data_IF_529592139075
#
_entry.id   IF_529592139075
#
_cell.length_a   1.000
_cell.length_b   1.000
_cell.length_c   1.000
_cell.angle_alpha   90.00
_cell.angle_beta   90.00
_cell.angle_gamma   90.00
#
_symmetry.space_group_name_H-M   'P 1'
#
loop_
_entity.id
_entity.type
_entity.pdbx_description
1 polymer ?
#
# COMPACT_ATOMS: atom_id res chain seq x y z
N UNK A 1 -22.86 23.82 -3.59
CA UNK A 1 -20.75 22.93 -3.02
C UNK A 1 -20.66 22.84 -4.34
N UNK A 2 -19.23 23.52 -4.11
CA UNK A 2 -18.59 23.15 -5.34
C UNK A 2 -18.21 21.54 -5.72
N UNK A 3 -18.12 20.82 -6.61
CA UNK A 3 -17.51 19.89 -6.96
C UNK A 3 -16.22 19.43 -6.16
N UNK A 4 -15.25 20.57 -6.10
CA UNK A 4 -13.73 20.57 -5.40
C UNK A 4 -14.27 20.55 -3.49
N UNK A 5 -15.20 21.01 -3.46
CA UNK A 5 -15.28 20.96 -1.95
C UNK A 5 -16.34 19.88 -1.28
N UNK A 6 -17.13 19.35 -2.38
CA UNK A 6 -17.61 17.94 -2.24
C UNK A 6 -16.46 16.98 -2.26
N UNK A 7 -15.83 16.56 -2.98
CA UNK A 7 -14.88 15.36 -3.07
C UNK A 7 -13.41 15.88 -1.88
N UNK A 8 -13.67 16.75 -1.51
CA UNK A 8 -12.77 16.84 -0.28
C UNK A 8 -13.72 16.36 0.96
N UNK A 9 -15.11 16.91 1.09
CA UNK A 9 -15.81 16.00 2.29
C UNK A 9 -15.77 14.82 2.16
N UNK A 10 -16.20 14.47 0.81
CA UNK A 10 -15.89 12.93 0.69
C UNK A 10 -14.73 12.18 1.29
N UNK A 11 -13.70 12.80 0.74
CA UNK A 11 -11.99 11.81 1.40
C UNK A 11 -12.16 11.95 2.42
N UNK A 12 -12.30 13.49 3.59
CA UNK A 12 -12.40 13.14 5.15
C UNK A 12 -13.74 11.86 5.47
N UNK A 13 -14.81 12.34 5.10
CA UNK A 13 -15.41 10.93 5.32
C UNK A 13 -14.68 9.97 4.99
N UNK A 14 -14.43 9.52 3.77
CA UNK A 14 -14.37 7.71 4.32
C UNK A 14 -12.47 7.80 4.57
N UNK A 15 -12.18 8.84 4.68
CA UNK A 15 -10.93 8.76 5.51
C UNK A 15 -11.19 8.12 7.09
N UNK A 16 -12.01 9.08 7.64
CA UNK A 16 -12.81 8.79 8.86
C UNK A 16 -13.20 7.27 9.61
N UNK A 17 -14.29 7.27 8.24
CA UNK A 17 -14.95 5.99 8.42
C UNK A 17 -13.89 4.73 8.10
N UNK A 18 -12.99 4.52 7.40
CA UNK A 18 -11.73 3.77 7.22
C UNK A 18 -11.26 3.04 8.38
N UNK A 19 -10.47 4.89 9.06
CA UNK A 19 -9.59 4.33 9.77
C UNK A 19 -10.64 3.94 11.37
N UNK A 20 -12.10 4.14 11.45
CA UNK A 20 -12.67 3.54 12.54
C UNK A 20 -12.77 2.06 12.10
N UNK A 21 -12.73 1.49 10.72
CA UNK A 21 -13.27 -0.14 10.49
C UNK A 21 -11.29 -0.48 10.74
N UNK A 22 -10.21 0.12 10.54
CA UNK A 22 -9.21 -0.21 10.89
C UNK A 22 -9.12 -0.63 12.34
N UNK A 23 -9.17 0.53 13.07
CA UNK A 23 -9.13 0.14 14.86
C UNK A 23 -10.58 -0.51 15.35
N UNK A 24 -11.04 -0.88 14.79
CA UNK A 24 -12.39 -1.77 15.29
C UNK A 24 -12.19 -2.49 16.50
N UNK A 25 -11.05 -3.38 16.32
CA UNK A 25 -10.75 -4.62 17.42
C UNK A 25 -10.71 -3.10 18.53
N UNK A 26 -9.62 -2.30 19.02
CA UNK A 26 -9.28 -1.36 19.57
C UNK A 26 -10.72 -0.70 20.63
N UNK A 27 -11.71 -0.38 20.23
CA UNK A 27 -13.04 0.09 20.35
C UNK A 27 -13.93 -0.37 21.25
N UNK A 28 -14.34 -0.38 22.69
CA UNK A 28 -14.54 -1.10 23.93
C UNK A 28 -15.84 -0.87 23.95
N UNK A 29 -16.59 0.51 23.24
CA UNK A 29 -18.19 0.62 23.03
C UNK A 29 -18.93 0.02 21.74
N UNK A 30 -17.88 -0.81 20.97
CA UNK A 30 -18.50 -1.23 19.48
C UNK A 30 -19.44 -2.32 20.07
N UNK A 31 -20.53 -3.10 19.51
CA UNK A 31 -21.06 -4.53 19.42
C UNK A 31 -20.41 -5.33 19.28
N UNK A 32 -20.22 -6.87 20.19
CA UNK A 32 -19.59 -7.90 19.31
C UNK A 32 -19.52 -8.17 18.31
N UNK A 33 -20.66 -8.34 17.51
CA UNK A 33 -21.26 -8.65 16.05
C UNK A 33 -19.88 -7.83 15.23
N UNK A 34 -19.44 -6.49 15.56
CA UNK A 34 -18.92 -5.75 14.89
C UNK A 34 -17.37 -6.38 14.62
N UNK A 35 -17.00 -6.54 15.98
CA UNK A 35 -15.44 -7.41 16.39
C UNK A 35 -15.70 -8.92 15.71
N UNK A 36 -16.52 -9.55 15.70
CA UNK A 36 -16.05 -11.04 14.75
C UNK A 36 -16.08 -10.56 13.90
N UNK A 37 -16.27 -9.74 12.73
CA UNK A 37 -16.73 -9.42 11.20
C UNK A 37 -15.13 -8.64 10.91
N UNK A 38 -14.17 -8.79 11.97
CA UNK A 38 -13.06 -7.67 11.89
C UNK A 38 -12.39 -7.64 10.45
N UNK A 39 -12.26 -8.96 10.38
CA UNK A 39 -11.15 -8.99 9.10
C UNK A 39 -11.82 -8.20 7.28
N UNK A 40 -12.97 -8.58 7.41
CA UNK A 40 -14.08 -8.03 6.25
C UNK A 40 -14.10 -6.04 6.56
N UNK A 41 -14.03 -6.05 7.99
CA UNK A 41 -14.13 -4.49 8.05
C UNK A 41 -13.03 -3.93 7.38
N UNK A 42 -11.38 -4.31 7.89
CA UNK A 42 -10.28 -3.94 7.87
C UNK A 42 -10.43 -4.01 5.92
N UNK A 43 -10.52 -5.06 4.98
CA UNK A 43 -11.18 -5.38 3.90
C UNK A 43 -11.71 -3.93 3.45
N UNK A 44 -12.66 -3.66 3.86
CA UNK A 44 -13.34 -2.17 3.60
C UNK A 44 -12.40 -0.73 3.69
N UNK A 45 -12.09 -1.12 4.89
CA UNK A 45 -10.69 0.13 4.71
C UNK A 45 -10.30 -0.27 4.40
N UNK A 46 -9.28 -0.50 3.50
CA UNK A 46 -8.57 -0.96 2.18
C UNK A 46 -8.89 -0.16 1.41
N UNK A 47 -9.82 -0.49 1.27
CA UNK A 47 -10.70 -0.01 -0.33
C UNK A 47 -11.06 1.76 0.29
N UNK A 48 -11.73 2.02 1.49
CA UNK A 48 -11.63 3.56 1.91
C UNK A 48 -10.97 4.43 1.86
N UNK A 49 -9.74 3.80 2.80
CA UNK A 49 -8.86 4.56 2.53
C UNK A 49 -8.00 5.00 1.35
N UNK A 50 -7.84 3.85 0.60
CA UNK A 50 -7.50 4.21 -0.94
C UNK A 50 -8.02 5.15 -1.91
N UNK A 51 -9.36 5.22 -1.76
CA UNK A 51 -9.84 6.13 -2.36
C UNK A 51 -9.91 7.79 -1.92
N UNK A 52 -9.70 7.32 -0.49
CA UNK A 52 -10.02 9.00 0.54
C UNK A 52 -8.02 9.23 -0.21
N UNK A 53 -7.49 8.47 -0.23
CA UNK A 53 -5.93 8.94 -0.54
C UNK A 53 -5.86 9.34 -1.68
N UNK A 54 -6.33 9.23 -3.05
CA UNK A 54 -6.80 9.40 -4.19
C UNK A 54 -7.27 10.81 -4.79
N UNK A 55 -8.52 10.74 -3.72
CA UNK A 55 -9.01 12.10 -3.54
C UNK A 55 -8.74 13.22 -2.69
N UNK A 56 -7.87 12.81 -1.92
CA UNK A 56 -6.79 13.61 -1.40
C UNK A 56 -5.78 14.07 -2.21
N UNK A 57 -5.51 13.20 -2.66
CA UNK A 57 -4.16 13.65 -3.81
C UNK A 57 -4.74 14.77 -4.97
N UNK A 58 -6.21 14.52 -5.51
CA UNK A 58 -6.81 15.36 -6.52
C UNK A 58 -7.35 16.60 -5.81
N UNK A 59 -8.48 16.41 -5.08
CA UNK A 59 -9.05 17.77 -4.69
C UNK A 59 -8.81 18.82 -3.85
N UNK A 60 -7.61 18.66 -2.88
CA UNK A 60 -6.97 19.48 -2.13
C UNK A 60 -5.68 20.66 -2.88
N UNK A 61 -5.58 21.64 -2.50
CA UNK A 61 -4.92 22.81 -3.32
C UNK A 61 -3.22 22.42 -2.60
N UNK A 62 -3.33 22.41 -1.34
CA UNK A 62 -2.13 22.45 -0.43
C UNK A 62 -1.23 20.66 -0.85
N UNK A 63 -0.90 20.54 -1.89
CA UNK A 63 -0.36 19.41 -1.62
C UNK A 63 0.76 18.91 -1.27
N UNK A 64 1.51 20.32 -1.18
CA UNK A 64 2.47 19.98 0.26
C UNK A 64 2.53 19.23 1.16
N UNK A 65 0.83 19.69 2.10
CA UNK A 65 0.48 19.29 3.17
C UNK A 65 0.45 17.95 3.25
N UNK A 66 0.14 17.30 2.07
CA UNK A 66 -0.21 15.99 2.11
C UNK A 66 0.41 15.36 1.47
N UNK A 67 2.14 15.37 0.90
CA UNK A 67 3.11 14.99 0.70
C UNK A 67 3.81 14.58 2.24
N UNK A 68 3.93 16.09 3.29
CA UNK A 68 4.21 15.67 4.34
C UNK A 68 2.93 14.75 5.15
N UNK A 69 1.97 14.82 5.30
CA UNK A 69 1.17 13.20 5.88
C UNK A 69 1.36 12.25 5.65
N UNK A 70 1.56 12.05 4.43
CA UNK A 70 1.54 10.53 3.78
C UNK A 70 2.64 10.49 4.07
N UNK A 71 4.06 11.37 3.59
CA UNK A 71 5.47 10.57 4.48
C UNK A 71 5.91 10.27 5.63
N UNK A 72 4.63 11.24 6.38
CA UNK A 72 4.65 10.73 8.14
C UNK A 72 4.09 9.66 8.11
N UNK A 73 3.30 9.40 7.58
CA UNK A 73 2.11 8.20 7.04
C UNK A 73 3.05 6.67 6.93
N UNK A 74 3.96 7.07 5.88
CA UNK A 74 4.50 5.95 5.28
C UNK A 74 5.93 5.32 6.30
N UNK A 75 6.32 6.49 6.86
CA UNK A 75 7.29 6.22 8.36
C UNK A 75 6.92 4.97 9.34
N UNK A 76 5.53 5.82 10.29
CA UNK A 76 4.69 5.07 11.03
C UNK A 76 4.30 3.62 10.71
N UNK A 77 4.12 3.60 9.38
CA UNK A 77 3.48 2.21 8.71
C UNK A 77 4.48 1.72 8.65
N UNK A 78 6.52 1.75 8.65
CA UNK A 78 7.17 1.07 8.57
C UNK A 78 7.68 0.86 10.06
N UNK A 79 7.65 2.01 11.10
CA UNK A 79 7.60 1.91 12.29
C UNK A 79 6.87 0.50 12.87
N UNK A 80 5.58 0.41 12.73
CA UNK A 80 4.83 -0.68 12.78
C UNK A 80 5.13 -2.06 12.79
N UNK A 81 6.09 -2.58 11.94
CA UNK A 81 6.20 -3.62 11.34
C UNK A 81 7.41 -4.09 12.06
N UNK A 82 8.40 -3.01 12.37
CA UNK A 82 9.54 -3.39 12.82
C UNK A 82 9.07 -3.03 14.66
N UNK A 83 9.01 -1.97 14.98
CA UNK A 83 8.78 -2.03 16.77
C UNK A 83 7.87 -2.82 17.39
N UNK A 84 7.92 -2.77 18.65
CA UNK A 84 7.59 -3.55 19.52
C UNK A 84 6.39 -2.53 20.10
N UNK A 85 5.37 -3.01 19.48
CA UNK A 85 3.85 -2.37 19.23
C UNK A 85 3.04 -3.04 19.14
N UNK A 86 1.87 -2.65 19.92
CA UNK A 86 0.76 -3.59 20.19
C UNK A 86 -0.18 -4.36 19.30
N UNK A 87 -0.81 -5.55 18.55
CA UNK A 87 -0.95 -6.78 17.53
C UNK A 87 -2.23 -5.84 16.60
N UNK A 88 -2.94 -4.74 17.31
CA UNK A 88 -4.11 -3.99 16.22
C UNK A 88 -3.22 -3.08 15.85
N UNK A 89 -1.59 -2.14 16.00
CA UNK A 89 -1.75 -1.41 15.10
C UNK A 89 -0.38 -1.99 14.29
N UNK A 90 -0.11 -3.15 14.78
CA UNK A 90 1.31 -4.04 13.50
C UNK A 90 -0.17 -4.40 12.52
N UNK A 91 -1.36 -5.19 12.80
CA UNK A 91 -2.17 -5.28 11.84
C UNK A 91 -2.65 -4.23 10.64
N UNK A 92 -2.42 -2.52 11.11
CA UNK A 92 -2.65 -1.55 10.32
C UNK A 92 -1.82 -1.35 9.25
N UNK A 93 -0.33 -1.86 9.33
CA UNK A 93 0.90 -1.16 8.93
C UNK A 93 0.47 -1.33 7.20
N UNK A 94 0.06 -2.53 7.02
CA UNK A 94 0.25 -2.57 5.52
C UNK A 94 -1.04 -1.84 4.78
N UNK A 95 -2.15 -1.30 5.71
CA UNK A 95 -3.14 -0.37 4.97
C UNK A 95 -3.08 1.27 5.25
N UNK A 96 -2.09 1.84 6.47
CA UNK A 96 -1.48 2.61 6.15
C UNK A 96 -0.10 2.99 5.46
N UNK A 97 0.51 2.34 4.88
CA UNK A 97 1.61 1.75 4.12
C UNK A 97 0.87 2.07 2.35
N UNK A 98 0.42 1.41 2.15
CA UNK A 98 -0.77 1.48 0.76
C UNK A 98 -1.92 3.07 0.19
N UNK A 99 -1.85 3.29 1.96
CA UNK A 99 -2.95 4.43 1.36
C UNK A 99 -1.91 5.68 0.85
N UNK A 100 -1.08 5.62 2.00
CA UNK A 100 0.42 6.58 2.41
C UNK A 100 0.85 6.56 0.99
N UNK A 101 1.54 5.55 0.69
CA UNK A 101 2.21 5.37 -1.04
C UNK A 101 1.18 6.26 -1.74
N UNK A 102 0.43 5.97 -2.38
CA UNK A 102 -0.84 6.56 -3.23
C UNK A 102 -1.12 8.08 -2.86
N UNK A 103 -0.91 8.35 -1.77
CA UNK A 103 -1.29 9.60 -1.64
C UNK A 103 0.29 10.48 -2.04
N UNK A 104 1.40 10.30 -1.71
CA UNK A 104 2.78 10.61 -1.34
C UNK A 104 3.16 10.72 -2.93
N UNK A 105 2.78 9.38 -3.54
CA UNK A 105 3.57 9.12 -4.78
C UNK A 105 2.26 10.51 -5.91
N UNK A 106 1.22 10.41 -5.41
CA UNK A 106 0.43 11.32 -6.22
C UNK A 106 0.63 12.91 -6.23
N UNK A 107 1.65 13.22 -5.00
CA UNK A 107 1.32 14.68 -4.61
C UNK A 107 3.18 14.88 -4.26
N UNK A 108 4.29 13.69 -4.31
CA UNK A 108 5.21 14.28 -4.48
C UNK A 108 5.78 15.11 -5.55
N UNK A 109 6.72 16.10 -5.60
CA UNK A 109 7.37 17.01 -6.08
C UNK A 109 8.75 16.50 -6.18
N UNK A 110 9.55 15.90 -5.21
CA UNK A 110 11.03 14.81 -4.74
C UNK A 110 10.56 14.07 -6.20
N UNK A 111 10.47 14.06 -7.48
CA UNK A 111 10.13 12.92 -8.25
C UNK A 111 11.51 11.73 -8.11
N UNK A 112 12.65 12.40 -8.15
CA UNK A 112 14.45 11.71 -8.47
C UNK A 112 14.62 10.83 -7.10
N UNK A 113 14.22 11.53 -6.00
CA UNK A 113 14.44 11.10 -4.44
C UNK A 113 13.58 10.11 -4.01
N UNK A 114 12.30 10.28 -4.88
CA UNK A 114 11.07 9.42 -4.17
C UNK A 114 11.06 7.94 -5.26
N UNK A 115 11.67 8.24 -6.62
CA UNK A 115 11.92 6.96 -7.37
C UNK A 115 13.16 6.27 -6.80
N UNK A 116 14.27 6.59 -6.55
CA UNK A 116 14.93 6.01 -5.80
C UNK A 116 14.86 5.25 -4.21
N UNK A 117 13.92 5.87 -3.84
CA UNK A 117 13.65 5.66 -2.69
C UNK A 117 12.82 4.32 -2.79
N UNK A 118 11.65 4.20 -3.55
CA UNK A 118 10.50 3.38 -3.87
C UNK A 118 11.53 2.03 -4.37
N UNK A 119 12.03 2.64 -5.48
CA UNK A 119 12.85 0.99 -5.94
C UNK A 119 13.76 0.60 -5.09
N UNK A 120 14.66 0.82 -3.99
CA UNK A 120 15.18 0.48 -2.81
C UNK A 120 14.35 -0.20 -2.32
N UNK A 121 13.26 -0.10 -1.60
CA UNK A 121 12.15 -0.40 -0.91
C UNK A 121 11.19 -1.89 -1.67
N UNK A 122 11.19 -1.42 -3.00
CA UNK A 122 11.11 -2.77 -4.03
C UNK A 122 12.20 -3.89 -3.74
N UNK A 123 13.27 -3.19 -4.27
CA UNK A 123 13.97 -4.47 -4.13
C UNK A 123 14.45 -4.83 -2.58
N UNK A 124 14.36 -4.07 -1.41
CA UNK A 124 13.88 -4.81 -0.02
C UNK A 124 13.01 -5.81 -0.16
N UNK A 125 11.97 -5.65 -0.60
CA UNK A 125 10.99 -6.38 -0.48
C UNK A 125 11.19 -7.81 -1.26
N UNK A 126 11.56 -7.80 -2.77
CA UNK A 126 11.64 -8.73 -3.67
C UNK A 126 12.50 -9.53 -2.61
N UNK A 127 13.83 -9.31 -2.02
CA UNK A 127 14.78 -10.23 -1.31
C UNK A 127 14.19 -10.12 0.15
N UNK A 128 13.03 -9.53 0.91
CA UNK A 128 12.99 -10.18 1.37
C UNK A 128 11.80 -11.77 1.44
N UNK A 129 11.17 -11.60 -0.04
CA UNK A 129 10.97 -12.45 -0.10
C UNK A 129 11.25 -13.75 -0.29
N UNK A 130 12.93 -13.88 -1.05
CA UNK A 130 13.33 -14.67 -1.36
C UNK A 130 14.51 -15.47 0.07
N UNK A 131 14.50 -14.53 1.23
CA UNK A 131 15.09 -15.29 2.03
C UNK A 131 14.61 -16.03 2.94
N UNK A 132 14.79 -17.68 2.52
CA UNK A 132 14.13 -18.92 3.25
C UNK A 132 14.19 -18.76 5.13
N UNK A 133 16.00 -18.55 5.10
CA UNK A 133 16.10 -18.05 6.76
C UNK A 133 15.49 -17.54 7.80
N UNK A 134 14.41 -16.30 7.69
CA UNK A 134 14.29 -15.80 8.18
C UNK A 134 12.56 -15.65 8.04
N UNK A 135 11.70 -16.49 8.08
CA UNK A 135 10.08 -16.17 7.95
C UNK A 135 9.04 -15.07 8.47
N UNK A 136 9.87 -14.45 9.61
CA UNK A 136 9.32 -12.95 10.03
C UNK A 136 9.67 -12.50 8.64
N UNK A 137 10.89 -12.17 7.69
CA UNK A 137 11.14 -10.94 7.03
C UNK A 137 10.31 -11.55 5.60
N UNK A 138 10.13 -12.58 5.02
CA UNK A 138 9.11 -12.53 4.15
C UNK A 138 7.75 -12.47 4.27
N UNK A 139 7.04 -12.65 5.46
CA UNK A 139 5.81 -11.69 6.08
C UNK A 139 5.62 -10.09 5.60
N UNK A 140 6.84 -10.02 5.81
CA UNK A 140 6.79 -8.22 5.00
C UNK A 140 7.18 -8.16 4.11
N UNK A 141 7.28 -8.97 3.39
CA UNK A 141 8.34 -8.80 1.97
C UNK A 141 6.56 -7.32 1.00
N UNK A 142 5.78 -8.39 1.45
CA UNK A 142 4.43 -7.72 0.34
C UNK A 142 3.95 -6.30 1.38
N UNK A 143 4.82 -5.60 2.87
CA UNK A 143 4.17 -4.62 2.86
C UNK A 143 5.43 -3.63 2.49
N UNK A 144 6.75 -3.83 1.62
CA UNK A 144 7.51 -3.35 1.15
C UNK A 144 7.13 -2.88 -0.52
N UNK A 145 7.60 -4.27 -0.80
CA UNK A 145 6.70 -4.72 -2.08
C UNK A 145 5.98 -3.75 -2.92
N UNK A 146 4.72 -3.53 -1.90
CA UNK A 146 3.55 -3.01 -2.33
C UNK A 146 3.59 -1.77 -2.82
N UNK A 147 3.70 -0.93 -1.27
CA UNK A 147 4.01 0.59 -1.59
C UNK A 147 5.27 1.08 -2.21
N UNK A 148 6.23 0.36 -2.24
CA UNK A 148 7.49 0.77 -3.27
C UNK A 148 7.00 0.69 -4.84
N UNK A 149 6.36 -0.54 -5.30
CA UNK A 149 5.77 -0.68 -6.42
C UNK A 149 4.80 0.65 -7.08
N UNK A 150 3.98 0.66 -6.32
CA UNK A 150 2.83 1.72 -6.31
C UNK A 150 3.53 3.55 -6.33
N UNK A 151 5.09 3.93 -5.50
CA UNK A 151 5.73 5.34 -5.75
C UNK A 151 6.12 5.05 -7.02
N UNK A 152 7.05 3.92 -7.01
CA UNK A 152 7.58 3.98 -8.23
C UNK A 152 7.17 4.32 -9.47
N UNK A 153 6.06 3.79 -9.61
CA UNK A 153 5.41 3.40 -10.74
C UNK A 153 3.82 5.03 -11.06
N UNK A 154 3.91 5.62 -10.20
CA UNK A 154 3.69 6.92 -10.15
C UNK A 154 4.19 7.95 -10.84
N UNK A 155 5.68 8.07 -9.64
CA UNK A 155 6.46 8.94 -10.21
C UNK A 155 7.56 8.59 -11.06
N UNK A 156 7.69 7.78 -11.40
CA UNK A 156 8.90 7.45 -12.72
C UNK A 156 8.00 8.26 -13.86
N UNK A 157 9.56 8.34 -14.82
CA UNK A 157 9.05 9.14 -16.06
C UNK A 157 8.90 8.29 -17.16
N UNK A 158 9.42 7.03 -17.15
CA UNK A 158 9.42 5.98 -18.43
C UNK A 158 8.57 5.24 -18.06
N UNK A 159 6.70 5.57 -18.63
CA UNK A 159 5.96 4.78 -18.45
C UNK A 159 6.22 3.01 -19.26
N UNK A 160 7.03 3.22 -20.20
CA UNK A 160 7.53 2.11 -21.33
C UNK A 160 7.95 0.93 -20.22
N UNK A 161 9.08 1.51 -19.76
CA UNK A 161 9.95 0.50 -19.08
C UNK A 161 8.92 0.66 -17.59
N UNK A 162 8.07 1.05 -16.74
CA UNK A 162 7.47 0.87 -15.91
C UNK A 162 6.09 -0.49 -15.91
N UNK A 163 5.68 -0.49 -17.53
CA UNK A 163 4.71 -1.62 -17.80
C UNK A 163 5.60 -2.77 -18.15
N UNK A 164 6.66 -2.63 -19.04
CA UNK A 164 7.90 -3.91 -19.19
C UNK A 164 8.35 -4.50 -17.90
N UNK A 165 8.36 -4.04 -16.72
CA UNK A 165 9.06 -4.28 -15.29
C UNK A 165 7.66 -5.17 -14.88
N UNK A 166 6.25 -4.43 -15.04
CA UNK A 166 5.10 -5.03 -14.12
C UNK A 166 4.54 -5.97 -15.12
N UNK A 167 4.93 -6.65 -16.81
CA UNK A 167 4.57 -7.37 -16.90
C UNK A 167 5.49 -8.46 -16.48
N UNK A 168 6.80 -8.17 -16.90
CA UNK A 168 7.65 -9.05 -15.72
C UNK A 168 7.35 -9.69 -14.59
N UNK A 169 7.04 -8.87 -13.65
CA UNK A 169 6.90 -8.92 -12.05
C UNK A 169 5.27 -10.55 -12.72
N UNK A 170 4.32 -9.88 -13.42
CA UNK A 170 3.07 -10.76 -13.46
C UNK A 170 4.09 -12.04 -14.38
N UNK A 171 4.53 -11.96 -15.37
CA UNK A 171 4.85 -13.35 -15.50
C UNK A 171 5.83 -14.29 -14.91
N UNK A 172 6.64 -13.49 -14.02
CA UNK A 172 7.43 -13.93 -12.87
C UNK A 172 5.93 -14.42 -11.86
N UNK A 173 5.33 -14.01 -11.32
CA UNK A 173 4.16 -14.93 -10.65
C UNK A 173 3.33 -15.91 -11.02
N UNK A 174 3.18 -15.84 -12.30
CA UNK A 174 2.25 -16.69 -12.54
C UNK A 174 3.55 -17.89 -12.59
N UNK A 175 4.42 -17.91 -13.49
CA UNK A 175 5.43 -19.33 -13.63
C UNK A 175 5.68 -19.71 -12.31
N UNK A 176 5.78 -18.91 -11.14
CA UNK A 176 6.04 -19.66 -9.93
C UNK A 176 4.68 -20.23 -9.47
N UNK A 177 3.34 -19.25 -9.70
CA UNK A 177 2.16 -20.34 -9.18
C UNK A 177 2.58 -20.96 -9.56
N UNK A 178 2.49 -21.95 -10.84
CA UNK A 178 2.25 -22.72 -11.79
C UNK A 178 3.56 -24.19 -11.35
N UNK A 179 4.56 -23.81 -10.35
CA UNK A 179 5.46 -24.64 -9.81
C UNK A 179 4.84 -25.45 -8.97
N UNK A 180 4.55 -27.02 -9.17
CA UNK A 180 4.04 -27.59 -8.59
C UNK A 180 4.56 -28.76 -7.12
N UNK A 181 6.03 -27.95 -7.23
CA UNK A 181 6.91 -28.83 -6.26
C UNK A 181 7.17 -27.48 -4.51
N UNK A 182 6.64 -26.39 -3.90
CA UNK A 182 6.92 -25.82 -3.28
C UNK A 182 5.36 -24.83 -2.52
N UNK A 183 5.32 -24.72 -1.27
CA UNK A 183 4.59 -23.66 -1.16
C UNK A 183 5.22 -22.10 -0.81
N UNK A 184 5.96 -22.57 -0.86
CA UNK A 184 6.89 -21.13 -0.97
C UNK A 184 6.84 -20.47 -2.37
N UNK A 185 7.21 -21.09 -3.51
CA UNK A 185 7.31 -20.53 -4.58
C UNK A 185 5.37 -20.03 -5.32
N UNK A 186 4.62 -20.49 -4.08
CA UNK A 186 2.92 -20.17 -4.37
C UNK A 186 2.63 -18.80 -3.75
N UNK A 187 3.42 -18.56 -2.68
CA UNK A 187 3.32 -17.77 -1.37
C UNK A 187 3.86 -16.18 -2.24
N UNK A 188 5.09 -16.81 -2.81
CA UNK A 188 6.02 -15.49 -3.17
C UNK A 188 5.35 -15.27 -4.77
N UNK A 189 5.24 -16.29 -5.19
CA UNK A 189 4.35 -15.63 -6.70
C UNK A 189 3.21 -14.95 -7.01
N UNK A 190 2.07 -15.15 -5.84
CA UNK A 190 1.46 -14.36 -5.80
C UNK A 190 1.72 -12.91 -5.02
N UNK A 191 2.70 -13.34 -4.21
CA UNK A 191 2.69 -11.53 -4.14
C UNK A 191 3.46 -10.92 -4.95
N UNK A 192 4.31 -11.15 -6.23
CA UNK A 192 4.92 -10.97 -6.82
C UNK A 192 4.11 -11.03 -8.45
N UNK A 193 2.69 -11.27 -8.38
CA UNK A 193 1.73 -11.12 -9.49
C UNK A 193 0.64 -9.93 -8.77
N UNK A 194 0.48 -9.95 -7.49
CA UNK A 194 -0.40 -9.12 -6.71
C UNK A 194 0.64 -7.54 -6.86
N UNK A 195 1.76 -7.31 -6.46
CA UNK A 195 2.76 -5.90 -6.75
C UNK A 195 2.87 -5.85 -8.65
N UNK A 196 3.16 -6.87 -9.69
CA UNK A 196 3.18 -6.31 -10.95
C UNK A 196 1.85 -6.18 -11.25
N UNK A 197 0.64 -7.02 -10.94
CA UNK A 197 -0.76 -6.38 -11.29
C UNK A 197 -1.16 -4.92 -10.77
N UNK A 198 -0.86 -4.12 -9.73
CA UNK A 198 -0.57 -3.10 -9.12
C UNK A 198 0.03 -1.92 -9.69
N UNK A 199 1.01 -2.40 -10.28
CA UNK A 199 1.84 -1.33 -10.79
C UNK A 199 2.10 -1.48 -12.33
N UNK A 200 1.13 -2.71 -12.92
CA UNK A 200 0.74 -2.17 -14.41
C UNK A 200 -0.50 -1.55 -14.19
N UNK A 201 -1.75 -1.53 -13.26
CA UNK A 201 -2.70 -0.48 -13.22
C UNK A 201 -2.44 0.70 -12.88
N UNK A 202 -1.86 1.10 -11.96
CA UNK A 202 -0.81 2.71 -11.72
C UNK A 202 -0.26 2.87 -13.12
N UNK A 203 0.11 2.44 -13.54
CA UNK A 203 1.10 2.58 -14.69
C UNK A 203 0.05 3.32 -15.99
N UNK A 204 -0.92 2.66 -16.45
CA UNK A 204 -2.00 2.46 -17.39
C UNK A 204 -2.71 3.96 -17.00
N UNK A 205 -3.26 3.58 -15.90
CA UNK A 205 -4.23 4.84 -15.18
C UNK A 205 -3.33 6.35 -15.26
N UNK A 206 -1.90 6.44 -14.91
CA UNK A 206 -0.95 7.64 -15.28
C UNK A 206 -1.54 8.50 -16.63
#
# INVERSE_FOLDING_TARGET
MTKKKRNQLIAIGFFGVGTVFLYIEGISLLPAIMTENSVLLKGISLVLLSIAAILGGIAFENKQRIVIISGIGLVIGLGFLYLPIPSILRGSAFHILFACAIAFGMTTTAKRISTIGSALLACVGIFFLYQPFFPSLSSTALHLLLPGVIIFSIVFSQKTLCEQLSIGLIALGMIALCQPFLMLFYQTGFQLLLAGLTGFIVVVHR
#
